data_IF_284860591647
#
_entry.id   IF_284860591647
#
_cell.length_a   1.000
_cell.length_b   1.000
_cell.length_c   1.000
_cell.angle_alpha   90.00
_cell.angle_beta   90.00
_cell.angle_gamma   90.00
#
_symmetry.space_group_name_H-M   'P 1'
#
loop_
_entity.id
_entity.type
_entity.pdbx_description
1 polymer ?
#
# COMPACT_ATOMS: atom_id res chain seq x y z
N UNK A 1 19.25 35.76 75.32
CA UNK A 1 20.33 36.65 74.21
C UNK A 1 20.73 35.45 73.59
N UNK A 2 22.14 34.75 74.13
CA UNK A 2 21.97 33.83 73.65
C UNK A 2 21.68 32.56 73.00
N UNK A 3 20.36 32.33 73.42
CA UNK A 3 19.75 31.14 73.05
C UNK A 3 18.66 31.69 72.40
N UNK A 4 18.02 32.93 72.13
CA UNK A 4 17.37 33.60 71.07
C UNK A 4 17.52 33.62 69.69
N UNK A 5 19.12 34.02 70.03
CA UNK A 5 19.64 34.05 68.45
C UNK A 5 20.04 32.64 67.57
N UNK A 6 20.39 31.66 68.49
CA UNK A 6 20.43 29.94 68.38
C UNK A 6 18.88 29.18 67.58
N UNK A 7 17.61 30.07 67.88
CA UNK A 7 16.26 29.76 68.17
C UNK A 7 15.94 30.09 66.63
N UNK A 8 16.31 32.12 66.11
CA UNK A 8 16.31 32.50 64.90
C UNK A 8 17.13 31.92 63.62
N UNK A 9 18.17 31.46 64.04
CA UNK A 9 19.29 30.52 63.03
C UNK A 9 18.58 29.60 62.59
N UNK A 10 18.20 28.37 63.41
CA UNK A 10 17.63 27.19 62.99
C UNK A 10 16.25 27.71 62.23
N UNK A 11 15.32 28.11 63.41
CA UNK A 11 13.73 28.72 62.09
C UNK A 11 14.39 29.72 60.69
N UNK A 12 15.62 29.94 60.59
CA UNK A 12 15.76 30.94 58.85
C UNK A 12 15.90 29.16 58.16
N UNK A 13 16.73 28.35 58.88
CA UNK A 13 17.74 27.42 58.30
C UNK A 13 16.57 26.33 57.91
N UNK A 14 15.61 26.19 58.78
CA UNK A 14 14.49 25.35 58.47
C UNK A 14 12.71 25.96 57.48
N UNK A 15 13.11 26.96 57.50
CA UNK A 15 11.44 27.57 57.31
C UNK A 15 11.89 28.36 56.15
N UNK A 16 12.76 29.11 55.90
CA UNK A 16 13.14 29.93 54.58
C UNK A 16 14.18 29.43 54.02
N UNK A 17 13.52 28.70 52.58
CA UNK A 17 14.57 28.10 51.62
C UNK A 17 13.62 28.69 50.48
N UNK A 18 14.37 29.89 49.77
CA UNK A 18 13.78 30.25 48.66
C UNK A 18 13.29 29.11 47.84
N UNK A 19 13.42 28.00 47.71
CA UNK A 19 12.30 27.55 47.09
C UNK A 19 11.50 26.86 47.55
N UNK A 20 10.18 27.72 48.41
CA UNK A 20 9.47 27.10 49.09
C UNK A 20 8.67 28.12 49.66
N UNK A 21 8.74 29.47 48.88
CA UNK A 21 8.13 30.19 49.17
C UNK A 21 6.63 30.01 47.88
N UNK A 22 5.58 29.99 48.71
CA UNK A 22 4.49 29.21 47.65
C UNK A 22 4.00 30.66 46.79
N UNK A 23 4.27 32.07 47.26
CA UNK A 23 4.36 33.01 46.20
C UNK A 23 5.29 32.92 44.89
N UNK A 24 6.33 32.53 45.24
CA UNK A 24 7.22 32.27 43.85
C UNK A 24 7.12 31.57 43.54
N UNK A 25 6.76 30.24 44.03
CA UNK A 25 6.34 28.98 42.96
C UNK A 25 4.80 29.23 42.32
N UNK A 26 3.89 29.94 42.86
CA UNK A 26 2.77 30.12 42.09
C UNK A 26 3.09 31.35 41.28
N UNK A 27 4.06 32.35 40.98
CA UNK A 27 4.58 33.06 39.87
C UNK A 27 5.54 32.11 39.09
N UNK A 28 6.55 31.24 39.33
CA UNK A 28 6.48 30.46 38.71
C UNK A 28 5.27 29.36 37.60
N UNK A 29 4.85 28.86 38.48
CA UNK A 29 3.83 28.45 37.84
C UNK A 29 2.80 29.35 37.08
N UNK A 30 2.41 30.36 37.30
CA UNK A 30 1.68 31.53 36.47
C UNK A 30 2.96 31.97 35.43
N UNK A 31 3.83 32.08 35.76
CA UNK A 31 4.87 32.27 34.48
C UNK A 31 5.10 31.18 33.47
N UNK A 32 4.44 29.63 34.02
CA UNK A 32 4.21 29.01 32.98
C UNK A 32 3.07 28.81 32.37
N UNK A 33 2.54 28.92 33.29
CA UNK A 33 0.71 29.13 32.42
C UNK A 33 0.70 30.27 31.25
N UNK A 34 1.37 31.27 31.62
CA UNK A 34 1.14 32.19 30.96
C UNK A 34 2.38 32.24 29.80
N UNK A 35 3.36 31.66 29.76
CA UNK A 35 4.22 31.17 28.62
C UNK A 35 3.42 30.27 27.40
N UNK A 36 2.38 29.45 28.13
CA UNK A 36 1.83 28.29 27.54
C UNK A 36 0.27 28.99 27.00
N UNK A 37 -0.27 30.00 27.73
CA UNK A 37 -0.95 30.29 27.25
C UNK A 37 -0.55 31.14 26.02
N UNK A 38 0.61 32.09 26.08
CA UNK A 38 1.33 32.91 25.08
C UNK A 38 1.50 32.15 23.92
N UNK A 39 2.27 30.82 24.21
CA UNK A 39 2.48 29.71 23.15
C UNK A 39 1.18 29.42 22.03
N UNK A 40 0.10 29.06 22.82
CA UNK A 40 -1.35 28.84 22.49
C UNK A 40 -1.90 30.08 21.91
N UNK A 41 -1.90 31.17 22.20
CA UNK A 41 -1.99 32.64 21.53
C UNK A 41 -1.38 32.67 20.28
N UNK A 42 0.23 32.94 20.27
CA UNK A 42 1.03 32.94 19.20
C UNK A 42 0.63 31.31 18.28
N UNK A 43 0.17 30.31 18.29
CA UNK A 43 -0.57 29.51 17.41
C UNK A 43 -1.93 29.93 16.71
N UNK A 44 -2.49 30.65 17.71
CA UNK A 44 -3.60 31.30 17.23
C UNK A 44 -3.32 32.29 16.17
N UNK A 45 -2.38 32.69 15.71
CA UNK A 45 -2.17 34.22 15.72
C UNK A 45 -0.89 33.90 14.22
N UNK A 46 -0.37 32.78 14.19
CA UNK A 46 0.59 32.31 13.34
C UNK A 46 0.03 30.84 12.19
N UNK A 47 -0.57 31.10 11.93
CA UNK A 47 -0.47 29.48 10.67
C UNK A 47 0.15 28.76 10.66
N UNK A 48 1.42 29.17 10.81
CA UNK A 48 2.73 28.22 10.01
C UNK A 48 3.49 27.41 11.23
N UNK A 49 2.69 28.11 12.32
CA UNK A 49 3.14 27.52 13.94
C UNK A 49 1.96 26.41 14.14
N UNK A 50 0.69 26.38 13.52
CA UNK A 50 -0.23 25.11 13.96
C UNK A 50 0.35 24.42 12.92
N UNK A 51 0.79 24.65 11.41
CA UNK A 51 0.90 23.35 10.70
C UNK A 51 2.26 22.48 11.37
N UNK A 52 3.08 23.36 11.83
CA UNK A 52 4.29 22.78 12.30
C UNK A 52 3.72 22.17 14.18
N UNK A 53 2.69 22.14 14.74
CA UNK A 53 2.40 21.24 15.64
C UNK A 53 1.65 20.10 14.87
N UNK A 54 0.62 20.33 13.85
CA UNK A 54 -0.06 19.29 12.98
C UNK A 54 1.56 17.94 12.84
N UNK A 55 2.36 18.62 12.23
CA UNK A 55 3.66 17.78 11.43
C UNK A 55 3.89 16.97 12.72
N UNK A 56 4.15 17.56 13.90
CA UNK A 56 4.85 17.16 14.88
C UNK A 56 4.38 16.30 15.68
N UNK A 57 2.50 16.17 15.60
CA UNK A 57 1.98 15.19 15.88
C UNK A 57 1.57 13.95 15.10
N UNK A 58 2.35 14.18 14.19
CA UNK A 58 2.39 13.04 13.03
C UNK A 58 3.00 11.68 13.72
N UNK A 59 2.70 10.93 13.59
CA UNK A 59 3.45 9.53 14.47
C UNK A 59 4.81 9.51 13.04
N UNK A 60 6.10 8.80 13.94
CA UNK A 60 7.48 8.98 13.36
C UNK A 60 8.18 8.96 11.69
N UNK A 61 6.88 8.29 11.26
CA UNK A 61 7.32 7.71 9.93
C UNK A 61 6.32 8.76 8.94
N UNK A 62 5.92 9.95 9.46
CA UNK A 62 5.64 10.98 8.84
C UNK A 62 6.10 12.01 9.08
N UNK A 63 6.09 12.29 10.46
CA UNK A 63 6.62 13.74 11.28
C UNK A 63 8.08 14.11 10.89
N UNK A 64 8.79 12.31 10.92
CA UNK A 64 10.79 12.58 10.69
C UNK A 64 11.01 13.27 9.48
N UNK A 65 10.30 12.62 8.08
CA UNK A 65 10.77 13.06 6.64
C UNK A 65 10.12 14.28 6.38
N UNK A 66 8.67 14.69 6.83
CA UNK A 66 8.45 16.27 6.89
C UNK A 66 9.20 17.14 7.35
N UNK A 67 9.55 16.95 9.00
CA UNK A 67 10.17 17.68 9.55
C UNK A 67 11.36 18.40 9.23
N UNK A 68 12.49 17.45 8.36
CA UNK A 68 13.68 17.14 7.48
C UNK A 68 13.51 18.32 6.81
N UNK A 69 12.58 18.27 6.04
CA UNK A 69 12.12 18.76 4.82
C UNK A 69 12.18 20.56 5.25
N UNK A 70 11.08 20.66 5.87
CA UNK A 70 10.84 21.44 6.37
C UNK A 70 11.59 22.63 7.25
N UNK A 71 13.10 21.63 8.18
CA UNK A 71 14.15 22.71 8.04
C UNK A 71 15.05 22.92 7.34
N UNK A 72 15.33 21.96 6.62
CA UNK A 72 15.89 22.33 5.11
C UNK A 72 15.21 23.67 4.45
N UNK A 73 13.89 23.70 4.41
CA UNK A 73 13.32 24.88 3.87
C UNK A 73 13.87 26.34 4.76
N UNK A 74 13.71 25.87 6.11
CA UNK A 74 13.70 27.46 7.11
C UNK A 74 15.34 27.96 6.90
N UNK A 75 15.77 26.61 6.82
CA UNK A 75 17.80 26.88 6.28
C UNK A 75 17.77 27.78 5.33
N UNK A 76 17.05 28.25 4.22
CA UNK A 76 17.35 28.70 3.26
C UNK A 76 17.04 29.87 3.19
N UNK A 77 17.07 30.63 4.59
CA UNK A 77 16.56 32.13 4.80
C UNK A 77 15.74 32.80 4.08
N UNK A 78 14.66 32.21 3.46
CA UNK A 78 13.68 32.51 2.24
C UNK A 78 12.26 32.78 3.49
N UNK A 79 11.65 33.06 4.23
CA UNK A 79 10.43 33.59 5.28
C UNK A 79 9.11 33.17 4.35
N UNK A 80 9.24 34.06 3.18
CA UNK A 80 8.20 33.95 2.29
C UNK A 80 7.91 33.04 1.75
N UNK A 81 9.01 32.02 1.52
CA UNK A 81 8.80 30.44 0.01
C UNK A 81 8.82 29.48 1.50
N UNK A 82 9.21 29.58 2.89
CA UNK A 82 9.12 28.90 3.98
C UNK A 82 8.06 28.78 4.45
N UNK A 83 7.57 30.08 4.27
CA UNK A 83 5.70 30.35 4.37
C UNK A 83 4.95 30.09 3.40
N UNK A 84 4.87 29.59 2.45
CA UNK A 84 4.24 29.14 1.17
C UNK A 84 4.30 27.61 0.97
N UNK A 85 5.97 27.56 1.76
CA UNK A 85 5.79 25.60 1.20
C UNK A 85 5.10 25.19 2.70
N UNK A 86 5.00 25.67 3.82
CA UNK A 86 3.82 24.96 4.63
C UNK A 86 2.43 25.21 4.55
N UNK A 87 1.67 26.37 4.16
CA UNK A 87 0.56 26.59 3.59
C UNK A 87 0.23 25.51 2.04
N UNK A 88 0.77 25.87 1.41
CA UNK A 88 0.74 24.83 -0.47
C UNK A 88 1.12 24.00 -0.25
N UNK A 89 1.71 23.08 0.45
CA UNK A 89 2.74 21.94 0.52
C UNK A 89 2.24 21.10 1.65
N UNK A 90 2.78 21.60 2.59
CA UNK A 90 2.41 20.71 3.85
C UNK A 90 1.44 20.68 4.41
N UNK A 91 0.47 21.76 4.61
CA UNK A 91 -1.05 21.95 5.38
C UNK A 91 -1.66 20.55 3.87
N UNK A 92 -1.89 21.39 2.76
CA UNK A 92 -2.39 20.17 1.79
C UNK A 92 -2.28 18.80 1.46
N UNK A 93 -0.94 18.48 2.25
CA UNK A 93 -0.70 16.69 2.47
C UNK A 93 -1.07 16.12 3.66
N UNK A 94 -1.41 16.92 4.74
CA UNK A 94 -1.98 16.23 5.88
C UNK A 94 -3.41 16.24 5.72
N UNK A 95 -3.86 17.64 5.23
CA UNK A 95 -5.59 17.18 4.68
C UNK A 95 -5.87 15.75 3.82
N UNK A 96 -5.39 15.55 2.71
CA UNK A 96 -5.01 14.32 2.27
C UNK A 96 -4.77 12.90 3.30
N UNK A 97 -3.54 13.78 4.11
CA UNK A 97 -3.70 11.99 4.70
C UNK A 97 -4.58 11.61 5.80
N UNK A 98 -5.65 12.68 6.40
CA UNK A 98 -6.84 12.49 7.26
C UNK A 98 -8.09 11.81 6.09
N UNK A 99 -7.93 12.39 4.92
CA UNK A 99 -8.62 11.27 4.02
C UNK A 99 -8.33 9.99 3.74
N UNK A 100 -7.22 9.68 3.76
CA UNK A 100 -6.50 8.63 3.43
C UNK A 100 -6.85 8.00 4.54
N UNK A 101 -6.54 7.89 5.70
CA UNK A 101 -6.68 7.20 7.20
C UNK A 101 -8.28 6.81 7.14
N UNK A 102 -9.50 7.69 6.85
CA UNK A 102 -10.86 7.62 6.71
C UNK A 102 -11.10 6.75 6.38
N UNK A 103 -10.72 6.68 4.79
CA UNK A 103 -11.07 5.50 3.82
C UNK A 103 -10.31 4.04 4.11
N UNK A 104 -9.49 3.67 5.17
CA UNK A 104 -8.69 3.00 5.56
C UNK A 104 -9.93 2.52 6.72
N UNK A 105 -10.01 3.38 7.52
CA UNK A 105 -11.08 2.77 8.76
C UNK A 105 -12.48 2.59 8.39
N UNK A 106 -12.84 1.39 8.00
CA UNK A 106 -14.25 1.16 7.65
C UNK A 106 -14.81 1.31 8.69
N UNK A 107 -16.23 1.50 9.43
CA UNK A 107 -17.41 1.39 10.42
C UNK A 107 -17.02 0.00 10.97
N UNK A 108 -17.29 -0.76 9.84
CA UNK A 108 -16.93 -2.44 10.49
C UNK A 108 -15.38 -2.62 11.18
N UNK A 109 -14.64 -1.85 10.54
CA UNK A 109 -13.08 -2.09 11.02
C UNK A 109 -12.85 -1.15 12.33
N UNK A 110 -13.38 -0.10 12.80
CA UNK A 110 -13.85 0.44 13.70
C UNK A 110 -14.21 -0.11 14.70
N UNK A 111 -15.45 -1.03 14.36
CA UNK A 111 -16.29 -1.57 15.19
C UNK A 111 -15.22 -3.00 15.77
N UNK A 112 -14.65 -4.33 14.79
CA UNK A 112 -13.84 -4.76 15.61
C UNK A 112 -12.80 -3.75 16.19
N UNK A 113 -12.36 -2.88 16.38
CA UNK A 113 -11.17 -2.60 16.89
C UNK A 113 -11.75 -1.99 18.76
N UNK A 114 -12.92 -2.08 18.79
CA UNK A 114 -13.65 -1.73 19.76
C UNK A 114 -13.77 -2.80 20.58
N UNK A 115 -13.44 -4.16 20.19
CA UNK A 115 -13.54 -5.16 21.49
C UNK A 115 -11.86 -5.34 21.49
N UNK A 116 -12.14 -6.02 23.14
CA UNK A 116 -10.90 -5.90 24.18
C UNK A 116 -9.82 -5.96 23.29
N UNK A 117 -8.87 -5.68 23.55
CA UNK A 117 -7.34 -5.99 23.34
C UNK A 117 -7.17 -5.98 21.22
N UNK A 118 -7.98 -5.39 20.35
CA UNK A 118 -8.56 -5.24 19.42
C UNK A 118 -7.86 -3.66 18.91
N UNK A 119 -7.48 -2.40 19.62
CA UNK A 119 -7.85 -1.17 19.82
C UNK A 119 -5.84 -1.20 18.94
N UNK A 120 -5.59 -1.84 18.37
CA UNK A 120 -4.20 -1.64 17.80
C UNK A 120 -4.54 -1.95 16.22
N UNK A 121 -5.59 -1.96 16.19
CA UNK A 121 -6.08 -2.06 14.54
C UNK A 121 -6.37 -0.34 13.98
N UNK A 122 -6.39 0.10 15.40
CA UNK A 122 -6.48 2.16 14.88
C UNK A 122 -5.23 2.17 13.96
N UNK A 123 -4.50 1.54 15.03
CA UNK A 123 -2.38 2.57 14.59
C UNK A 123 -2.45 1.61 13.76
N UNK A 124 -2.73 0.32 12.74
CA UNK A 124 -1.99 -0.83 12.12
C UNK A 124 -1.00 -0.12 11.43
N UNK A 125 -1.18 0.86 10.49
CA UNK A 125 0.19 1.52 9.72
C UNK A 125 1.34 1.64 10.74
N UNK A 126 0.96 2.18 11.53
CA UNK A 126 2.31 2.65 12.43
C UNK A 126 2.81 1.55 13.27
N UNK A 127 2.53 -0.08 13.16
CA UNK A 127 2.79 -0.73 14.32
C UNK A 127 4.44 -1.68 13.45
N UNK A 128 5.34 -2.12 14.25
CA UNK A 128 6.34 -3.30 13.77
C UNK A 128 6.06 -4.39 13.68
N UNK A 129 6.82 -5.48 13.09
CA UNK A 129 6.48 -6.46 12.60
C UNK A 129 5.57 -7.14 13.79
N UNK A 130 6.37 -7.51 15.16
CA UNK A 130 6.59 -7.79 16.41
C UNK A 130 5.22 -7.52 16.99
N UNK A 131 4.84 -5.68 16.93
CA UNK A 131 2.92 -5.63 17.39
C UNK A 131 2.53 -6.41 16.50
N UNK A 132 2.28 -6.22 15.04
CA UNK A 132 1.29 -7.12 14.26
C UNK A 132 1.59 -8.39 14.39
N UNK A 133 2.64 -9.55 14.58
CA UNK A 133 2.52 -10.41 15.60
C UNK A 133 1.45 -11.00 16.38
N UNK A 134 1.91 -9.83 16.98
CA UNK A 134 0.82 -9.83 18.77
C UNK A 134 -0.80 -10.03 18.19
N UNK A 135 -0.96 -8.76 18.11
CA UNK A 135 -2.11 -8.19 17.39
C UNK A 135 -2.89 -9.22 16.67
N UNK A 136 -2.34 -9.61 15.64
CA UNK A 136 -2.40 -11.18 14.50
C UNK A 136 -3.19 -12.36 15.39
N UNK A 137 -2.25 -12.49 16.91
CA UNK A 137 -2.85 -13.70 17.95
C UNK A 137 -4.18 -13.26 18.60
N UNK A 138 -4.30 -12.02 18.91
CA UNK A 138 -5.86 -11.49 19.67
C UNK A 138 -6.50 -11.36 18.84
N UNK A 139 -6.34 -11.09 17.07
CA UNK A 139 -7.32 -10.76 16.23
C UNK A 139 -8.11 -12.90 16.37
N UNK A 140 -7.09 -13.75 15.82
CA UNK A 140 -7.32 -15.57 16.26
C UNK A 140 -8.37 -15.53 17.15
N UNK A 141 -7.86 -15.34 18.27
CA UNK A 141 -8.49 -15.70 19.86
C UNK A 141 -9.67 -15.16 19.73
N UNK A 142 -10.11 -13.89 19.19
CA UNK A 142 -11.64 -13.23 18.68
C UNK A 142 -11.72 -14.13 17.96
N UNK A 143 -11.79 -14.34 16.61
CA UNK A 143 -12.26 -15.23 16.11
C UNK A 143 -12.41 -16.71 16.70
N UNK A 144 -11.79 -17.42 17.69
CA UNK A 144 -11.86 -18.67 18.15
C UNK A 144 -13.31 -18.16 19.31
N UNK A 145 -13.53 -17.21 19.54
CA UNK A 145 -14.64 -17.33 20.72
C UNK A 145 -15.75 -16.80 20.04
N UNK A 146 -15.59 -16.46 19.00
CA UNK A 146 -17.15 -15.96 18.07
C UNK A 146 -16.81 -17.60 17.49
N UNK A 147 -16.21 -18.69 17.16
CA UNK A 147 -16.25 -19.95 17.08
C UNK A 147 -17.34 -20.56 18.06
N UNK A 148 -16.19 -20.45 19.24
CA UNK A 148 -16.93 -21.41 20.65
C UNK A 148 -18.66 -20.79 20.61
N UNK A 149 -18.77 -19.40 20.88
CA UNK A 149 -20.40 -18.68 20.59
C UNK A 149 -21.37 -18.75 19.90
N UNK A 150 -20.86 -18.88 18.85
CA UNK A 150 -21.65 -19.69 17.50
C UNK A 150 -22.19 -21.15 17.32
N UNK A 151 -21.09 -21.98 17.99
CA UNK A 151 -21.11 -23.40 18.20
C UNK A 151 -22.18 -23.51 19.61
N UNK A 152 -21.94 -22.77 20.99
CA UNK A 152 -22.57 -22.85 21.50
C UNK A 152 -24.51 -22.29 21.59
N UNK A 153 -24.80 -21.19 20.48
CA UNK A 153 -26.26 -21.11 20.02
C UNK A 153 -27.00 -21.76 19.15
N UNK A 154 -26.22 -22.37 18.16
CA UNK A 154 -26.25 -23.30 17.32
C UNK A 154 -26.46 -24.48 17.40
N UNK A 155 -25.68 -25.57 18.36
CA UNK A 155 -26.06 -26.63 18.67
C UNK A 155 -26.67 -27.31 19.68
N UNK A 156 -27.72 -27.52 19.66
CA UNK A 156 -28.68 -28.28 20.77
C UNK A 156 -28.34 -29.49 20.95
N UNK A 157 -28.17 -30.40 20.56
CA UNK A 157 -27.83 -31.89 20.56
C UNK A 157 -25.74 -32.03 19.55
N UNK A 158 -25.66 -32.99 19.94
CA UNK A 158 -24.19 -34.14 19.48
C UNK A 158 -24.47 -34.11 17.76
N UNK A 159 -26.17 -34.70 17.23
CA UNK A 159 -26.50 -34.56 15.82
C UNK A 159 -26.46 -32.96 15.20
N UNK A 160 -25.33 -32.41 14.47
CA UNK A 160 -25.04 -31.34 14.32
C UNK A 160 -25.37 -31.72 12.37
N UNK A 161 -25.83 -30.83 12.28
CA UNK A 161 -26.45 -31.02 10.34
C UNK A 161 -25.59 -30.02 9.27
N UNK A 162 -24.87 -30.75 8.69
CA UNK A 162 -24.07 -29.41 7.37
C UNK A 162 -24.11 -28.18 7.40
N UNK A 163 -25.64 -28.03 7.77
CA UNK A 163 -25.89 -26.55 7.41
C UNK A 163 -25.83 -26.00 8.28
N UNK A 164 -25.80 -26.40 9.62
CA UNK A 164 -25.81 -25.53 10.99
C UNK A 164 -24.54 -25.05 11.01
N UNK A 165 -23.07 -26.29 10.98
CA UNK A 165 -22.11 -26.06 10.34
C UNK A 165 -21.36 -25.34 9.70
N UNK A 166 -22.30 -24.83 8.51
CA UNK A 166 -21.90 -23.70 7.79
C UNK A 166 -22.55 -22.66 8.36
N UNK A 167 -23.42 -22.37 9.08
CA UNK A 167 -23.90 -21.09 9.61
C UNK A 167 -23.21 -20.69 10.53
N UNK A 168 -22.61 -21.89 11.85
CA UNK A 168 -21.30 -21.10 12.25
C UNK A 168 -20.21 -20.34 11.54
N UNK A 169 -19.66 -21.43 10.58
CA UNK A 169 -18.74 -20.49 9.55
C UNK A 169 -19.31 -19.06 9.41
N UNK A 170 -20.49 -18.76 8.47
CA UNK A 170 -20.79 -17.93 8.41
C UNK A 170 -20.93 -16.85 9.73
N UNK A 171 -21.01 -16.91 10.74
CA UNK A 171 -20.48 -16.14 12.16
C UNK A 171 -19.48 -15.46 11.89
N UNK A 172 -18.07 -16.82 11.84
CA UNK A 172 -16.89 -16.28 11.71
C UNK A 172 -16.24 -15.47 10.62
N UNK A 173 -17.12 -15.73 9.18
CA UNK A 173 -16.34 -15.45 8.47
C UNK A 173 -17.34 -13.78 7.92
N UNK A 174 -18.26 -13.22 8.35
CA UNK A 174 -19.03 -11.89 8.76
C UNK A 174 -17.74 -11.15 9.86
N UNK A 175 -17.24 -12.01 10.85
CA UNK A 175 -16.23 -11.11 11.65
C UNK A 175 -15.06 -10.79 10.76
N UNK A 176 -14.62 -12.23 10.10
CA UNK A 176 -13.20 -11.66 8.99
C UNK A 176 -13.64 -10.58 7.52
N UNK A 177 -14.41 -10.62 7.94
CA UNK A 177 -15.62 -9.39 6.51
C UNK A 177 -15.06 -7.87 7.27
N UNK A 178 -15.07 -8.03 8.48
CA UNK A 178 -15.35 -6.88 9.75
C UNK A 178 -14.36 -6.12 9.33
N UNK A 179 -13.00 -6.77 8.88
CA UNK A 179 -11.56 -6.46 9.51
C UNK A 179 -11.23 -6.62 7.38
N UNK A 180 -12.26 -6.60 6.55
CA UNK A 180 -12.25 -6.10 4.96
C UNK A 180 -11.06 -7.15 4.67
N UNK A 181 -10.88 -8.38 4.97
CA UNK A 181 -10.61 -9.58 4.52
C UNK A 181 -11.26 -10.60 4.25
N UNK A 182 -11.19 -11.08 2.79
CA UNK A 182 -12.15 -12.15 2.18
C UNK A 182 -11.94 -13.77 2.69
N UNK A 183 -12.95 -14.30 3.72
CA UNK A 183 -12.58 -15.58 4.22
C UNK A 183 -12.01 -16.46 3.13
N UNK A 184 -11.29 -17.39 3.54
CA UNK A 184 -11.08 -18.58 2.34
C UNK A 184 -12.21 -19.23 2.01
N UNK A 185 -12.42 -19.63 0.96
CA UNK A 185 -14.12 -20.43 -0.14
C UNK A 185 -15.14 -19.83 0.30
N UNK A 186 -14.62 -18.27 0.46
CA UNK A 186 -15.76 -17.56 0.38
C UNK A 186 -17.03 -17.67 -0.75
N UNK A 187 -16.50 -17.53 -1.76
CA UNK A 187 -17.40 -17.30 -2.87
C UNK A 187 -18.23 -18.92 -2.84
N UNK A 188 -17.65 -20.10 -2.38
CA UNK A 188 -18.09 -21.22 -2.38
C UNK A 188 -18.53 -22.12 -1.35
N UNK A 189 -18.79 -21.19 -0.20
CA UNK A 189 -19.39 -21.14 0.94
C UNK A 189 -20.84 -20.43 1.35
N UNK A 190 -20.52 -19.31 0.50
CA UNK A 190 -21.44 -18.13 1.19
C UNK A 190 -22.91 -18.50 0.45
N UNK A 191 -24.15 -18.11 1.40
CA UNK A 191 -25.52 -18.49 0.65
C UNK A 191 -25.33 -17.46 -0.97
N UNK A 192 -26.84 -17.99 -1.70
CA UNK A 192 -26.59 -17.43 -2.61
C UNK A 192 -27.64 -17.76 -3.19
N UNK A 193 -28.65 -17.11 -3.74
CA UNK A 193 -29.97 -16.99 -4.05
C UNK A 193 -30.41 -18.17 -5.04
N UNK A 194 -29.32 -18.04 -6.36
CA UNK A 194 -29.68 -18.79 -7.64
C UNK A 194 -28.43 -19.86 -7.46
N UNK A 195 -28.24 -20.50 -6.88
CA UNK A 195 -26.99 -21.71 -6.64
C UNK A 195 -26.68 -22.95 -7.31
N UNK A 196 -26.02 -22.83 -8.45
CA UNK A 196 -26.54 -24.48 -9.79
C UNK A 196 -25.52 -25.50 -8.62
N UNK A 197 -24.91 -25.61 -8.27
CA UNK A 197 -23.93 -26.62 -7.90
C UNK A 197 -24.52 -26.94 -6.02
N UNK A 198 -24.63 -28.33 -5.62
CA UNK A 198 -24.23 -28.21 -3.95
C UNK A 198 -23.01 -27.34 -3.08
N UNK A 199 -23.13 -27.22 -1.95
CA UNK A 199 -22.72 -26.49 -0.99
C UNK A 199 -21.23 -27.80 -0.35
N UNK A 200 -20.65 -27.26 -1.01
CA UNK A 200 -18.99 -27.97 -0.54
C UNK A 200 -18.57 -28.15 0.62
N UNK A 201 -19.29 -28.66 1.97
CA UNK A 201 -19.47 -28.35 2.92
C UNK A 201 -17.91 -28.84 3.55
N UNK A 202 -17.21 -29.68 2.60
CA UNK A 202 -15.47 -30.41 3.03
C UNK A 202 -14.83 -29.05 3.68
N UNK A 203 -14.98 -28.36 2.73
CA UNK A 203 -14.26 -26.63 2.40
C UNK A 203 -14.54 -26.11 4.10
N UNK A 204 -15.14 -26.01 4.59
CA UNK A 204 -15.23 -25.25 5.91
C UNK A 204 -14.57 -25.77 7.17
N UNK A 205 -13.76 -26.81 7.35
CA UNK A 205 -12.76 -26.93 8.54
C UNK A 205 -11.86 -26.27 8.01
N UNK A 206 -10.80 -26.30 6.28
CA UNK A 206 -10.25 -25.53 6.69
C UNK A 206 -10.17 -24.39 6.64
N UNK A 207 -11.16 -23.74 5.91
CA UNK A 207 -11.40 -22.21 6.10
C UNK A 207 -11.42 -22.02 7.62
N UNK A 208 -12.25 -22.52 8.24
CA UNK A 208 -12.26 -22.41 9.88
C UNK A 208 -10.65 -22.51 10.39
N UNK A 209 -10.40 -23.17 10.20
CA UNK A 209 -8.27 -23.49 10.49
C UNK A 209 -7.87 -22.44 10.28
N UNK A 210 -7.99 -21.75 8.60
CA UNK A 210 -7.24 -20.72 8.41
C UNK A 210 -7.82 -19.12 9.74
N UNK A 211 -9.29 -19.17 9.49
CA UNK A 211 -9.44 -17.64 10.22
C UNK A 211 -9.74 -17.90 11.76
N UNK A 212 -9.44 -18.83 11.95
CA UNK A 212 -8.66 -19.12 13.66
C UNK A 212 -6.98 -19.12 13.68
N UNK A 213 -6.26 -18.87 12.82
CA UNK A 213 -4.84 -19.50 12.63
C UNK A 213 -4.23 -17.86 12.65
N UNK A 214 -3.56 -17.43 13.88
CA UNK A 214 -3.02 -16.40 14.17
C UNK A 214 -1.44 -15.94 12.69
N UNK A 215 -1.13 -16.83 12.57
CA UNK A 215 -0.05 -17.02 11.39
C UNK A 215 -0.70 -16.51 10.33
N UNK A 216 -2.11 -17.15 9.54
CA UNK A 216 -2.67 -16.03 8.97
C UNK A 216 -3.08 -15.01 8.90
N UNK A 217 -4.00 -14.59 10.00
CA UNK A 217 -4.03 -13.33 9.95
C UNK A 217 -2.55 -12.46 10.26
N UNK A 218 -1.90 -12.35 10.50
CA UNK A 218 -0.03 -11.90 10.35
C UNK A 218 0.41 -11.89 8.92
N UNK A 219 -0.07 -12.71 8.10
CA UNK A 219 -0.10 -12.31 6.63
C UNK A 219 -1.17 -11.58 6.25
N UNK A 220 -2.10 -11.45 6.82
CA UNK A 220 -3.27 -10.38 6.26
C UNK A 220 -2.82 -9.20 6.79
N UNK A 221 -2.77 -8.91 8.19
CA UNK A 221 -2.70 -7.64 8.71
C UNK A 221 -1.29 -6.78 8.49
N UNK A 222 -0.04 -7.80 8.14
CA UNK A 222 1.10 -7.15 7.79
C UNK A 222 1.08 -6.62 6.63
N UNK A 223 0.79 -7.53 5.53
CA UNK A 223 0.15 -6.77 3.85
C UNK A 223 -0.73 -5.36 4.11
N UNK A 224 -2.06 -5.56 5.22
CA UNK A 224 -2.56 -4.74 5.08
C UNK A 224 -1.49 -3.41 5.67
N UNK A 225 -0.76 -3.40 6.54
CA UNK A 225 -0.51 -2.54 7.18
C UNK A 225 0.56 -1.88 6.30
N UNK A 226 1.20 -2.47 5.12
CA UNK A 226 2.56 -2.54 4.30
C UNK A 226 1.40 -1.42 3.18
N UNK A 227 0.32 -2.08 3.11
CA UNK A 227 -0.33 -1.28 1.31
C UNK A 227 -1.25 0.03 2.17
N UNK A 228 -1.57 0.15 3.45
CA UNK A 228 -1.68 1.20 4.12
C UNK A 228 -0.85 2.46 4.60
N UNK A 229 0.49 1.89 5.36
CA UNK A 229 1.59 2.44 5.27
C UNK A 229 1.99 3.26 4.03
N UNK A 230 2.10 2.87 2.83
CA UNK A 230 2.39 3.28 1.56
C UNK A 230 1.31 4.38 1.05
N UNK A 231 -0.04 4.22 1.14
CA UNK A 231 -1.00 5.26 0.79
C UNK A 231 -1.02 6.27 1.76
N UNK A 232 -0.42 6.36 2.96
CA UNK A 232 -0.27 7.65 3.87
C UNK A 232 0.55 7.97 3.04
N UNK A 233 1.89 7.43 2.73
CA UNK A 233 3.30 8.24 2.39
C UNK A 233 3.19 8.79 1.05
N UNK A 234 2.36 8.33 0.20
CA UNK A 234 1.92 8.77 -1.36
C UNK A 234 0.84 10.33 -1.07
N UNK A 235 0.08 9.84 0.08
CA UNK A 235 -0.58 11.60 0.17
C UNK A 235 0.30 12.86 0.78
N UNK A 236 1.07 11.95 1.24
CA UNK A 236 2.48 13.41 1.94
C UNK A 236 3.62 13.70 0.83
N UNK A 237 3.42 12.94 -0.09
CA UNK A 237 4.12 13.35 -1.30
C UNK A 237 5.86 12.72 -1.02
N UNK A 238 6.26 12.09 -0.11
CA UNK A 238 6.79 10.64 0.30
C UNK A 238 7.79 9.97 -0.76
N UNK A 239 6.43 9.65 -1.44
CA UNK A 239 6.12 8.70 -3.12
C UNK A 239 5.58 9.89 -4.11
N UNK A 240 7.43 10.53 -4.32
CA UNK A 240 7.59 11.52 -5.40
C UNK A 240 8.66 11.37 -6.46
N UNK A 241 8.77 11.57 -7.81
CA UNK A 241 9.91 12.35 -8.37
C UNK A 241 11.01 12.75 -7.70
N UNK A 242 10.91 13.61 -6.60
CA UNK A 242 11.85 14.18 -5.69
C UNK A 242 12.04 14.01 -4.56
N UNK A 243 11.13 12.81 -3.84
CA UNK A 243 11.09 12.00 -2.87
C UNK A 243 12.22 10.76 -2.90
N UNK A 244 10.85 9.87 -3.09
CA UNK A 244 11.29 8.44 -3.42
C UNK A 244 9.99 8.19 -4.53
N UNK A 245 11.25 7.77 -5.30
CA UNK A 245 10.14 7.53 -6.73
C UNK A 245 9.49 5.65 -6.95
N UNK A 246 8.51 5.88 -7.30
CA UNK A 246 7.86 4.19 -7.23
C UNK A 246 7.53 3.95 -5.77
N UNK A 247 7.75 3.83 -4.95
CA UNK A 247 7.34 3.38 -3.42
C UNK A 247 8.64 4.36 -2.45
N UNK A 248 8.26 4.27 -1.45
CA UNK A 248 8.75 4.95 0.24
C UNK A 248 10.21 4.30 0.35
N UNK A 249 11.07 5.10 0.54
CA UNK A 249 12.35 4.41 1.07
C UNK A 249 12.20 3.26 2.26
N UNK A 250 11.13 3.45 3.08
CA UNK A 250 10.98 2.14 3.80
C UNK A 250 10.61 1.08 3.12
N UNK A 251 9.71 1.38 2.25
CA UNK A 251 9.69 -0.45 1.54
C UNK A 251 10.85 -0.83 0.98
N UNK A 252 11.36 0.36 0.38
CA UNK A 252 12.66 -0.51 -0.38
C UNK A 252 13.39 -0.93 0.42
N UNK A 253 13.93 -0.23 1.46
CA UNK A 253 15.00 -1.05 2.90
C UNK A 253 14.55 -2.51 3.92
N UNK A 254 12.90 -2.35 3.24
CA UNK A 254 12.24 -3.63 4.05
C UNK A 254 12.68 -4.51 2.89
N UNK A 255 12.35 -4.54 1.46
CA UNK A 255 12.59 -4.91 0.93
C UNK A 255 14.17 -5.94 0.60
N UNK A 256 15.17 -4.86 0.47
CA UNK A 256 16.40 -5.45 0.66
C UNK A 256 16.78 -6.29 1.95
N UNK A 257 15.97 -5.84 2.94
CA UNK A 257 16.21 -6.35 4.23
C UNK A 257 15.61 -7.98 4.07
N UNK A 258 14.65 -7.88 3.32
CA UNK A 258 13.92 -9.30 3.50
C UNK A 258 14.45 -9.97 2.35
N UNK A 259 15.30 -9.60 1.03
CA UNK A 259 15.99 -10.60 0.56
C UNK A 259 17.56 -10.83 1.10
N UNK A 260 17.98 -9.90 2.05
CA UNK A 260 19.28 -10.30 2.55
C UNK A 260 19.28 -11.37 3.39
N UNK A 261 18.48 -11.64 4.49
CA UNK A 261 17.59 -12.48 5.33
C UNK A 261 17.28 -13.96 4.44
N UNK A 262 16.85 -13.91 3.46
CA UNK A 262 16.05 -15.08 2.32
C UNK A 262 17.40 -15.83 1.48
N UNK A 263 18.82 -15.08 1.37
CA UNK A 263 19.43 -15.36 1.16
C UNK A 263 21.05 -15.93 2.43
N UNK A 264 20.97 -15.86 3.44
CA UNK A 264 21.36 -16.01 4.60
C UNK A 264 20.67 -17.06 4.68
N UNK A 265 19.28 -17.54 4.39
CA UNK A 265 18.32 -18.65 5.62
C UNK A 265 19.40 -19.62 3.78
N UNK A 266 19.05 -19.52 2.68
CA UNK A 266 19.57 -20.47 1.78
C UNK A 266 21.11 -20.95 1.70
N UNK A 267 21.95 -20.15 2.20
CA UNK A 267 23.06 -20.72 2.59
C UNK A 267 23.29 -21.00 3.58
N UNK A 268 22.40 -21.26 4.68
CA UNK A 268 22.45 -22.83 5.94
C UNK A 268 21.89 -23.12 6.14
N UNK A 269 21.14 -23.54 4.92
CA UNK A 269 20.28 -24.74 4.85
C UNK A 269 20.28 -25.64 4.01
N UNK A 270 20.45 -26.60 4.03
CA UNK A 270 20.26 -27.98 2.64
C UNK A 270 18.77 -28.86 2.39
N UNK A 271 18.80 -29.16 1.09
CA UNK A 271 17.30 -29.93 0.52
C UNK A 271 17.85 -31.45 1.46
N UNK A 272 17.22 -32.09 2.10
CA UNK A 272 17.43 -33.47 2.44
C UNK A 272 16.51 -34.28 1.75
N UNK A 273 16.86 -35.65 1.15
CA UNK A 273 15.50 -36.50 0.52
C UNK A 273 15.33 -37.82 1.44
N UNK A 274 14.70 -38.52 0.87
CA UNK A 274 14.00 -39.76 2.27
C UNK A 274 15.16 -40.57 1.73
N UNK A 275 16.23 -40.45 1.02
CA UNK A 275 17.00 -41.88 0.88
C UNK A 275 18.29 -41.08 1.40
N UNK A 276 18.46 -39.69 2.22
CA UNK A 276 19.76 -39.19 2.69
C UNK A 276 20.34 -38.72 1.53
N UNK A 277 20.05 -38.45 0.38
CA UNK A 277 20.58 -37.22 -0.59
C UNK A 277 20.49 -35.90 -0.29
N UNK A 278 21.65 -35.48 0.35
CA UNK A 278 21.49 -33.66 0.24
C UNK A 278 22.20 -32.52 -1.11
N UNK A 279 20.80 -31.32 -0.81
CA UNK A 279 21.79 -30.66 -2.02
C UNK A 279 21.23 -29.55 -1.57
N UNK A 280 22.39 -28.23 -1.59
CA UNK A 280 22.45 -26.89 -1.12
C UNK A 280 21.55 -26.56 -1.62
N UNK A 281 20.54 -25.60 -1.00
CA UNK A 281 19.49 -25.12 -1.40
C UNK A 281 19.35 -23.83 -1.88
N UNK A 282 20.92 -23.00 -1.67
CA UNK A 282 21.11 -21.67 -2.49
C UNK A 282 21.41 -22.20 -4.02
N UNK A 283 21.84 -23.15 -4.05
CA UNK A 283 22.29 -24.22 -5.91
C UNK A 283 20.77 -24.23 -6.20
N UNK A 284 19.98 -24.96 -5.56
CA UNK A 284 18.58 -25.23 -6.14
C UNK A 284 17.94 -23.93 -6.55
N UNK A 285 18.02 -23.39 -5.54
CA UNK A 285 17.04 -21.95 -5.79
C UNK A 285 17.36 -20.98 -7.09
N UNK A 286 19.00 -21.09 -7.12
CA UNK A 286 19.55 -20.59 -8.18
C UNK A 286 19.33 -21.06 -9.72
N UNK A 287 19.21 -22.55 -9.66
CA UNK A 287 18.32 -23.05 -10.62
C UNK A 287 17.19 -22.93 -11.50
N UNK A 288 16.65 -23.16 -10.04
CA UNK A 288 15.17 -22.67 -10.35
C UNK A 288 14.29 -21.35 -11.14
N UNK A 289 13.54 -21.65 -11.34
CA UNK A 289 12.50 -20.61 -12.11
C UNK A 289 12.21 -18.99 -10.80
N UNK A 290 12.91 -19.63 -9.65
CA UNK A 290 13.01 -18.49 -8.65
C UNK A 290 13.89 -17.77 -8.40
N UNK A 291 15.07 -18.40 -9.84
CA UNK A 291 16.42 -16.84 -9.99
C UNK A 291 15.78 -15.93 -11.06
N UNK A 292 15.69 -14.82 -10.88
CA UNK A 292 15.33 -13.77 -11.90
C UNK A 292 15.78 -13.61 -12.99
N UNK A 293 17.24 -14.02 -12.90
CA UNK A 293 17.66 -14.21 -14.60
C UNK A 293 17.29 -15.09 -15.69
N UNK A 294 16.87 -16.41 -14.18
CA UNK A 294 16.21 -17.66 -15.63
C UNK A 294 14.90 -17.19 -16.02
N UNK A 295 13.76 -16.63 -14.97
CA UNK A 295 12.61 -16.05 -15.38
C UNK A 295 12.51 -14.67 -16.66
N UNK A 296 13.72 -13.88 -16.80
CA UNK A 296 13.83 -13.12 -17.69
C UNK A 296 13.78 -13.31 -18.86
N UNK A 297 14.87 -14.79 -19.01
CA UNK A 297 15.41 -15.34 -19.82
C UNK A 297 14.09 -16.14 -20.81
N UNK A 298 13.58 -16.89 -19.68
CA UNK A 298 11.83 -17.01 -20.34
C UNK A 298 11.13 -16.46 -20.79
N UNK A 299 11.00 -14.92 -20.23
CA UNK A 299 9.81 -14.44 -21.16
C UNK A 299 10.52 -13.59 -22.37
N UNK A 300 11.63 -12.99 -21.76
CA UNK A 300 12.51 -12.98 -23.64
C UNK A 300 12.56 -14.08 -23.84
N UNK A 301 12.43 -15.50 -24.11
CA UNK A 301 12.41 -16.48 -25.22
C UNK A 301 11.00 -15.99 -25.74
N UNK A 302 10.27 -16.36 -24.56
CA UNK A 302 8.36 -16.10 -24.97
C UNK A 302 8.04 -14.93 -25.69
N UNK A 303 8.44 -14.35 -25.98
CA UNK A 303 8.29 -12.75 -26.62
C UNK A 303 9.22 -12.87 -28.06
N UNK A 304 9.87 -13.39 -28.10
CA UNK A 304 10.84 -13.79 -29.12
C UNK A 304 10.54 -14.79 -30.22
N UNK A 305 9.18 -15.66 -29.60
CA UNK A 305 9.01 -16.80 -30.15
C UNK A 305 7.34 -15.92 -30.82
N UNK A 306 6.76 -14.81 -30.43
CA UNK A 306 5.55 -14.51 -30.68
C UNK A 306 5.76 -13.31 -31.85
N UNK A 307 6.91 -13.01 -31.47
CA UNK A 307 7.60 -12.16 -33.10
C UNK A 307 7.51 -13.36 -34.36
N UNK A 308 8.23 -14.11 -33.74
CA UNK A 308 8.49 -14.84 -35.13
C UNK A 308 7.13 -15.71 -35.42
N UNK A 309 6.42 -16.16 -34.81
CA UNK A 309 4.78 -16.53 -35.37
C UNK A 309 4.19 -15.05 -36.07
N UNK A 310 4.56 -13.74 -35.80
CA UNK A 310 4.40 -12.56 -36.39
C UNK A 310 4.94 -12.49 -37.77
N UNK A 311 6.04 -12.68 -37.81
CA UNK A 311 6.99 -12.62 -38.79
C UNK A 311 6.47 -13.76 -39.82
N UNK A 312 6.30 -15.10 -39.69
CA UNK A 312 5.23 -15.96 -40.18
C UNK A 312 4.20 -15.70 -40.71
N UNK A 313 3.14 -15.15 -39.70
CA UNK A 313 1.98 -14.78 -39.83
C UNK A 313 1.55 -13.10 -41.31
N UNK A 314 3.22 -12.58 -41.43
CA UNK A 314 2.99 -11.68 -41.88
C UNK A 314 2.22 -10.09 -41.08
N UNK A 315 2.09 -10.02 -39.86
CA UNK A 315 1.25 -9.48 -38.66
C UNK A 315 2.15 -8.21 -38.71
N UNK A 316 1.29 -7.73 -37.95
CA UNK A 316 2.30 -6.44 -37.54
C UNK A 316 2.56 -6.13 -36.18
N UNK A 317 3.15 -5.41 -35.41
CA UNK A 317 3.55 -5.24 -33.98
C UNK A 317 3.58 -3.49 -34.12
N UNK A 318 2.76 -3.65 -32.52
CA UNK A 318 2.65 -2.20 -32.19
C UNK A 318 2.91 -1.77 -30.59
N UNK A 319 3.45 -0.85 -30.44
CA UNK A 319 3.54 -0.79 -28.61
C UNK A 319 2.52 0.27 -28.25
N UNK A 320 1.76 -0.33 -27.50
CA UNK A 320 0.93 0.72 -26.67
C UNK A 320 1.39 1.25 -25.29
N UNK A 321 0.92 2.33 -24.87
CA UNK A 321 1.45 2.80 -23.73
C UNK A 321 -0.06 3.23 -22.94
N UNK A 322 -0.90 2.62 -22.14
CA UNK A 322 -2.06 3.51 -21.32
C UNK A 322 -1.67 3.72 -19.92
N UNK A 323 -2.10 4.78 -19.36
CA UNK A 323 -1.88 5.96 -18.09
C UNK A 323 -3.21 5.95 -17.70
N UNK A 324 -3.15 5.99 -16.26
CA UNK A 324 -4.16 6.76 -15.61
C UNK A 324 -4.65 7.85 -15.71
N UNK A 325 -6.05 8.50 -15.06
CA UNK A 325 -6.55 9.80 -15.31
C UNK A 325 -5.44 10.16 -14.06
N UNK A 326 -5.36 11.62 -14.26
CA UNK A 326 -4.90 12.56 -13.24
C UNK A 326 -5.41 12.25 -11.43
N UNK A 327 -7.01 11.87 -11.41
CA UNK A 327 -7.47 11.69 -10.26
C UNK A 327 -6.77 10.08 -9.47
N UNK A 328 -5.92 9.56 -10.18
CA UNK A 328 -5.13 8.30 -9.63
C UNK A 328 -3.84 8.92 -9.07
N UNK A 329 -2.81 10.11 -9.45
CA UNK A 329 -1.66 10.61 -9.68
C UNK A 329 -1.29 11.39 -8.25
N UNK A 330 -0.51 10.84 -7.21
CA UNK A 330 -1.13 11.46 -6.13
C UNK A 330 0.09 12.50 -6.41
N UNK A 331 0.90 13.07 -7.01
CA UNK A 331 1.91 13.98 -7.43
C UNK A 331 1.70 14.45 -8.64
N UNK A 332 2.35 15.44 -8.93
CA UNK A 332 2.84 15.69 -10.07
C UNK A 332 4.45 15.87 -10.38
N UNK A 333 4.84 16.03 -11.37
CA UNK A 333 6.19 15.26 -12.18
C UNK A 333 7.33 16.54 -11.41
N UNK A 334 6.67 17.66 -10.81
CA UNK A 334 7.99 18.61 -10.15
C UNK A 334 7.81 18.36 -8.40
N UNK A 335 6.96 17.08 -7.80
CA UNK A 335 7.03 16.58 -6.53
C UNK A 335 5.86 17.49 -5.51
N UNK A 336 5.11 17.96 -6.48
CA UNK A 336 4.26 19.16 -5.75
C UNK A 336 2.34 17.72 -5.50
N UNK A 337 1.88 18.35 -4.65
CA UNK A 337 0.53 17.66 -4.30
C UNK A 337 -0.25 17.68 -5.88
N UNK A 338 -0.85 16.72 -6.14
CA UNK A 338 -1.63 16.98 -7.22
C UNK A 338 -3.28 17.05 -7.05
N UNK A 339 -3.49 18.30 -7.43
CA UNK A 339 -5.19 18.80 -7.07
C UNK A 339 -6.03 18.20 -7.31
N UNK A 340 -5.80 17.15 -8.21
CA UNK A 340 -6.96 16.34 -9.22
C UNK A 340 -6.92 15.12 -8.55
N UNK A 341 -5.94 14.83 -7.62
CA UNK A 341 -6.15 13.32 -6.69
C UNK A 341 -7.12 13.24 -5.80
N UNK A 342 -7.93 11.92 -6.12
CA UNK A 342 -9.36 11.80 -5.58
C UNK A 342 -8.85 10.87 -3.98
N UNK A 343 -7.70 11.11 -3.96
CA UNK A 343 -7.30 9.78 -2.55
C UNK A 343 -7.01 8.68 -3.31
N UNK A 344 -7.34 7.80 -4.36
CA UNK A 344 -7.24 6.98 -5.10
C UNK A 344 -5.97 5.83 -4.77
N UNK A 345 -5.89 4.45 -4.41
CA UNK A 345 -4.83 3.89 -3.95
C UNK A 345 -3.94 3.17 -5.23
N UNK A 346 -2.96 2.48 -5.30
CA UNK A 346 -1.95 1.98 -6.37
C UNK A 346 -3.13 1.15 -6.93
N UNK A 347 -3.83 0.29 -5.79
CA UNK A 347 -4.88 -0.71 -6.07
C UNK A 347 -6.11 -0.50 -6.97
N UNK A 348 -6.17 0.40 -6.71
CA UNK A 348 -7.77 1.11 -6.99
C UNK A 348 -7.33 1.51 -8.94
N UNK A 349 -5.94 1.68 -8.78
CA UNK A 349 -5.66 2.22 -10.25
C UNK A 349 -5.48 1.39 -11.12
N UNK A 350 -4.86 -0.02 -10.73
CA UNK A 350 -4.75 -1.18 -11.14
C UNK A 350 -5.87 -1.70 -11.97
N UNK A 351 -7.08 -2.05 -10.55
CA UNK A 351 -8.00 -2.29 -10.58
C UNK A 351 -9.09 -1.37 -11.90
N UNK A 352 -8.92 -0.36 -12.06
CA UNK A 352 -9.30 0.49 -13.21
C UNK A 352 -8.75 0.23 -14.62
N UNK A 353 -7.62 -0.34 -14.72
CA UNK A 353 -7.11 -0.48 -16.40
C UNK A 353 -7.75 -2.09 -16.39
N UNK A 354 -7.29 -3.19 -15.47
CA UNK A 354 -8.12 -4.04 -15.61
C UNK A 354 -9.82 -3.91 -15.94
N UNK A 355 -10.52 -2.85 -15.59
CA UNK A 355 -12.01 -3.25 -16.01
C UNK A 355 -12.12 -2.44 -17.18
N UNK A 356 -11.07 -1.70 -17.56
CA UNK A 356 -10.93 -0.93 -19.03
C UNK A 356 -10.61 -1.36 -20.01
N UNK A 357 -9.97 -2.23 -19.67
CA UNK A 357 -8.81 -3.09 -20.82
C UNK A 357 -9.85 -4.72 -20.81
N UNK A 358 -11.50 -5.47 -19.89
CA UNK A 358 -11.45 -5.88 -20.09
C UNK A 358 -13.13 -5.67 -20.88
N UNK A 359 -13.42 -4.22 -20.89
CA UNK A 359 -14.51 -3.60 -21.66
C UNK A 359 -13.84 -3.33 -23.15
N UNK A 360 -12.58 -3.35 -23.17
CA UNK A 360 -11.94 -2.84 -24.38
C UNK A 360 -12.30 -4.39 -25.31
N UNK A 361 -11.47 -5.78 -24.60
CA UNK A 361 -11.59 -6.86 -24.77
C UNK A 361 -12.51 -7.28 -25.50
N UNK A 362 -13.73 -7.00 -24.79
CA UNK A 362 -15.91 -7.37 -25.38
C UNK A 362 -15.98 -6.64 -26.19
N UNK A 363 -15.30 -5.62 -26.76
CA UNK A 363 -15.91 -4.50 -27.89
C UNK A 363 -15.05 -5.27 -29.20
N UNK A 364 -13.64 -5.70 -28.74
CA UNK A 364 -12.40 -6.11 -29.71
C UNK A 364 -13.61 -7.52 -30.00
N UNK A 365 -14.28 -8.47 -29.69
CA UNK A 365 -14.75 -9.68 -29.58
C UNK A 365 -16.10 -9.60 -30.32
N UNK A 366 -16.94 -8.49 -30.34
CA UNK A 366 -17.77 -7.67 -30.74
C UNK A 366 -17.63 -7.56 -32.17
N UNK A 367 -16.78 -7.08 -32.59
CA UNK A 367 -16.00 -6.38 -34.04
C UNK A 367 -15.16 -7.31 -35.01
N UNK A 368 -15.35 -8.24 -33.91
CA UNK A 368 -14.67 -10.02 -34.71
C UNK A 368 -13.03 -9.57 -34.96
N UNK A 369 -12.28 -8.39 -33.97
CA UNK A 369 -10.81 -8.41 -34.00
C UNK A 369 -10.13 -9.30 -32.95
N UNK A 370 -8.87 -9.85 -33.52
CA UNK A 370 -7.78 -10.48 -32.94
C UNK A 370 -6.64 -9.58 -32.93
N UNK A 371 -6.10 -10.22 -31.99
CA UNK A 371 -4.35 -9.44 -31.23
C UNK A 371 -3.75 -10.45 -30.29
N UNK A 372 -2.45 -10.50 -30.65
CA UNK A 372 -1.96 -11.28 -29.45
C UNK A 372 -0.82 -10.73 -29.00
N UNK A 373 -0.19 -10.96 -27.92
CA UNK A 373 0.96 -10.19 -27.00
C UNK A 373 1.05 -10.42 -25.84
N UNK A 374 2.25 -9.38 -25.01
CA UNK A 374 2.86 -8.88 -23.85
C UNK A 374 1.96 -7.77 -23.27
N UNK A 375 1.59 -7.69 -21.94
CA UNK A 375 1.35 -6.25 -21.49
C UNK A 375 2.56 -6.34 -20.17
N UNK A 376 2.83 -5.31 -19.68
CA UNK A 376 3.86 -5.35 -18.58
C UNK A 376 3.23 -3.91 -17.75
N UNK A 377 3.02 -4.20 -16.46
CA UNK A 377 2.86 -3.10 -15.53
C UNK A 377 3.44 -2.54 -15.04
N UNK A 378 3.61 -1.36 -15.04
CA UNK A 378 4.98 -0.18 -14.42
C UNK A 378 4.12 0.88 -13.39
N UNK A 379 4.91 0.86 -12.33
CA UNK A 379 4.51 2.29 -11.54
C UNK A 379 5.15 3.49 -12.01
N UNK A 380 4.56 4.42 -12.16
CA UNK A 380 4.91 6.04 -12.13
C UNK A 380 5.85 6.61 -10.78
N UNK A 381 6.04 7.64 -11.01
CA UNK A 381 7.09 8.20 -10.49
C UNK A 381 6.48 8.05 -8.60
N UNK A 382 4.89 7.90 -8.76
CA UNK A 382 4.31 8.15 -7.66
C UNK A 382 3.47 7.14 -7.41
N UNK A 383 4.00 5.67 -7.55
CA UNK A 383 3.52 4.64 -7.52
C UNK A 383 2.25 4.27 -8.57
N UNK A 384 1.16 5.12 -8.91
CA UNK A 384 0.18 5.20 -9.85
C UNK A 384 0.51 4.24 -11.11
N UNK A 385 0.01 3.08 -11.52
CA UNK A 385 0.08 2.19 -12.51
C UNK A 385 0.25 2.40 -14.18
N UNK A 386 1.06 2.15 -14.94
CA UNK A 386 0.33 2.63 -16.03
C UNK A 386 1.10 1.27 -17.18
N UNK A 387 0.21 1.37 -18.41
CA UNK A 387 0.67 -0.16 -19.24
C UNK A 387 1.16 0.18 -19.83
N UNK A 388 2.50 -1.35 -20.37
CA UNK A 388 3.36 -1.23 -21.84
C UNK A 388 2.43 -2.23 -22.53
N UNK A 389 2.24 -2.65 -23.34
CA UNK A 389 1.29 -3.58 -24.48
C UNK A 389 2.10 -3.45 -25.44
N UNK A 390 2.86 -5.10 -25.67
CA UNK A 390 3.28 -5.16 -27.26
C UNK A 390 2.18 -6.32 -27.72
N UNK A 391 1.95 -5.72 -28.89
CA UNK A 391 0.46 -6.34 -29.50
C UNK A 391 0.67 -6.99 -31.02
N UNK A 392 0.46 -7.98 -31.41
CA UNK A 392 0.34 -8.15 -32.96
C UNK A 392 -0.82 -8.71 -33.63
N UNK A 393 -0.88 -7.78 -34.62
CA UNK A 393 -2.55 -8.18 -35.42
C UNK A 393 -2.28 -7.99 -36.81
N UNK A 394 -3.45 -8.12 -37.75
CA UNK A 394 -3.17 -8.27 -38.87
C UNK A 394 -2.96 -6.54 -39.64
N UNK A 395 -2.12 -6.41 -40.52
CA UNK A 395 -2.19 -5.04 -40.56
C UNK A 395 -3.09 -4.36 -40.82
N UNK A 396 -4.22 -4.76 -41.93
CA UNK A 396 -5.59 -4.36 -42.14
C UNK A 396 -6.55 -4.18 -40.80
N UNK A 397 -6.26 -4.64 -39.81
CA UNK A 397 -6.83 -4.40 -38.19
C UNK A 397 -6.22 -3.29 -37.30
N UNK A 398 -5.10 -3.26 -37.43
CA UNK A 398 -4.08 -1.75 -36.67
C UNK A 398 -4.91 -0.86 -36.46
N UNK A 399 -5.80 -0.24 -37.62
CA UNK A 399 -5.99 1.27 -37.06
C UNK A 399 -7.37 1.00 -36.27
N UNK A 400 -8.14 -0.24 -36.91
CA UNK A 400 -9.15 -0.27 -35.93
C UNK A 400 -9.29 -0.94 -34.45
N UNK A 401 -8.04 -1.74 -34.29
CA UNK A 401 -7.86 -1.65 -33.28
C UNK A 401 -7.59 -0.41 -32.30
N UNK A 402 -6.30 -0.14 -32.80
CA UNK A 402 -5.60 1.34 -32.33
C UNK A 402 -6.43 2.15 -32.07
N UNK A 403 -7.60 2.18 -32.85
CA UNK A 403 -8.73 3.58 -32.65
C UNK A 403 -10.07 3.01 -31.67
N UNK A 404 -10.21 1.81 -31.41
CA UNK A 404 -10.79 1.63 -30.39
C UNK A 404 -10.05 1.20 -29.17
N UNK A 405 -8.56 1.03 -29.12
CA UNK A 405 -8.21 0.92 -27.64
C UNK A 405 -8.11 2.28 -26.95
N UNK A 406 -7.55 3.42 -28.18
CA UNK A 406 -7.70 4.70 -27.87
C UNK A 406 -9.15 5.02 -27.40
N UNK A 407 -9.97 4.71 -28.14
CA UNK A 407 -11.44 5.22 -27.80
C UNK A 407 -11.89 4.38 -26.06
N UNK A 408 -11.51 3.50 -25.80
CA UNK A 408 -11.42 3.01 -23.95
C UNK A 408 -10.27 4.13 -23.34
N UNK A 409 -9.04 4.15 -23.41
CA UNK A 409 -8.27 4.71 -22.83
C UNK A 409 -8.54 6.03 -22.31
N UNK A 410 -9.37 6.41 -22.95
CA UNK A 410 -9.11 8.31 -23.33
C UNK A 410 -10.85 8.58 -22.67
N UNK A 411 -11.63 7.23 -22.50
CA UNK A 411 -13.60 7.75 -22.44
C UNK A 411 -13.68 8.37 -20.68
N UNK A 412 -12.49 7.87 -19.78
CA UNK A 412 -13.01 8.46 -19.22
C UNK A 412 -11.53 9.89 -18.42
N UNK A 413 -12.61 10.85 -18.24
CA UNK A 413 -11.92 11.79 -17.96
C UNK A 413 -11.91 12.41 -19.02
N UNK A 414 -12.40 12.49 -19.97
CA UNK A 414 -12.25 12.86 -21.66
C UNK A 414 -12.07 14.75 -21.65
N UNK A 415 -12.72 15.20 -21.31
CA UNK A 415 -12.21 16.14 -21.06
C UNK A 415 -11.14 17.28 -20.16
N UNK A 416 -10.79 16.42 -19.34
CA UNK A 416 -9.31 16.63 -19.05
C UNK A 416 -7.85 16.60 -20.02
N UNK A 417 -8.56 16.01 -21.15
CA UNK A 417 -7.26 15.95 -22.40
C UNK A 417 -7.47 16.45 -22.89
N UNK A 418 -8.64 17.92 -23.30
CA UNK A 418 -8.93 18.89 -24.58
C UNK A 418 -8.44 18.16 -25.88
N UNK A 419 -7.76 18.20 -26.48
CA UNK A 419 -7.28 17.73 -27.97
C UNK A 419 -5.91 17.18 -28.04
N UNK A 420 -5.21 17.20 -26.89
CA UNK A 420 -3.89 16.00 -26.43
C UNK A 420 -4.43 14.87 -25.62
N UNK A 421 -4.55 13.64 -26.67
CA UNK A 421 -4.99 12.54 -25.84
C UNK A 421 -3.55 11.64 -25.42
N UNK A 422 -2.26 12.65 -25.65
CA UNK A 422 -1.06 11.96 -25.61
C UNK A 422 -0.74 11.13 -24.20
N UNK A 423 -0.82 12.60 -23.10
CA UNK A 423 -0.79 11.65 -21.99
C UNK A 423 -1.20 10.86 -21.35
N UNK A 424 -2.25 10.00 -21.80
CA UNK A 424 -3.25 9.03 -21.52
C UNK A 424 -3.28 8.02 -22.72
N UNK A 425 -2.87 8.10 -23.78
CA UNK A 425 -2.86 6.64 -24.47
C UNK A 425 -1.77 7.48 -25.74
N UNK A 426 -0.61 6.48 -25.61
CA UNK A 426 0.15 6.52 -26.84
C UNK A 426 0.47 5.35 -27.77
N UNK A 427 0.96 5.02 -28.85
CA UNK A 427 0.57 4.13 -29.43
C UNK A 427 2.46 4.58 -30.80
N UNK A 428 3.20 3.23 -31.02
CA UNK A 428 4.22 3.12 -32.06
C UNK A 428 4.22 1.86 -32.73
N UNK A 429 4.53 2.01 -34.36
CA UNK A 429 4.20 0.79 -34.81
C UNK A 429 5.61 0.18 -34.94
N UNK A 430 5.84 -0.17 -34.49
CA UNK A 430 7.27 -1.27 -34.41
C UNK A 430 7.91 -1.13 -36.09
N UNK A 431 9.15 -0.58 -36.09
CA UNK A 431 9.95 -0.21 -37.33
C UNK A 431 10.47 -1.60 -37.59
N UNK A 432 10.70 -2.85 -38.45
CA UNK A 432 12.08 -3.44 -38.76
C UNK A 432 13.74 -2.63 -38.14
N UNK A 433 13.55 -1.22 -39.19
CA UNK A 433 15.10 -0.60 -39.33
C UNK A 433 15.61 -0.31 -37.81
N UNK A 434 13.92 0.21 -36.83
CA UNK A 434 14.53 1.37 -35.37
C UNK A 434 15.00 -0.11 -34.53
N UNK A 435 14.36 -1.23 -34.86
CA UNK A 435 14.60 -2.49 -33.37
C UNK A 435 13.64 -3.56 -33.80
N UNK A 436 13.52 -4.23 -33.13
CA UNK A 436 12.80 -5.99 -33.16
C UNK A 436 11.76 -5.41 -31.79
N UNK A 437 10.27 -5.90 -32.05
CA UNK A 437 9.24 -6.28 -31.33
C UNK A 437 9.85 -6.60 -30.07
N UNK A 438 11.08 -7.78 -29.59
CA UNK A 438 11.16 -8.15 -28.20
C UNK A 438 12.34 -7.26 -27.88
N UNK A 439 13.19 -6.26 -28.72
CA UNK A 439 14.15 -5.20 -28.07
C UNK A 439 13.39 -3.90 -27.51
N UNK A 440 11.86 -3.50 -28.02
CA UNK A 440 11.44 -2.73 -27.46
C UNK A 440 10.92 -3.09 -26.28
N UNK A 441 10.50 -4.13 -25.85
CA UNK A 441 10.01 -4.30 -24.24
C UNK A 441 10.75 -5.01 -23.60
N UNK A 442 11.89 -5.20 -24.05
CA UNK A 442 13.14 -6.39 -23.24
C UNK A 442 13.49 -5.05 -22.34
N UNK A 443 13.49 -3.55 -22.21
CA UNK A 443 13.90 -3.46 -21.17
C UNK A 443 12.49 -2.74 -19.85
N UNK A 444 11.52 -3.27 -20.43
CA UNK A 444 10.54 -3.42 -19.71
C UNK A 444 10.62 -4.20 -18.99
N UNK A 445 10.47 -5.59 -19.49
CA UNK A 445 11.21 -6.92 -18.73
C UNK A 445 11.72 -6.68 -17.85
N UNK A 446 12.98 -6.63 -17.76
CA UNK A 446 14.42 -6.16 -17.25
C UNK A 446 14.23 -5.65 -15.83
N UNK A 447 13.38 -4.46 -15.91
CA UNK A 447 13.24 -3.63 -15.13
C UNK A 447 12.24 -4.32 -14.04
N UNK A 448 10.86 -4.91 -14.34
CA UNK A 448 10.01 -5.87 -13.62
C UNK A 448 10.65 -6.82 -13.11
N UNK A 449 11.47 -8.05 -13.07
CA UNK A 449 12.21 -9.00 -13.16
C UNK A 449 13.30 -8.56 -11.87
N UNK A 450 14.55 -7.91 -12.37
CA UNK A 450 15.76 -8.04 -12.00
C UNK A 450 16.28 -6.94 -11.76
N UNK A 451 15.59 -5.92 -12.47
CA UNK A 451 16.31 -4.26 -12.20
C UNK A 451 17.93 -4.32 -13.21
N UNK A 452 18.25 -5.30 -14.11
CA UNK A 452 19.46 -4.96 -14.56
C UNK A 452 19.03 -4.20 -15.78
N UNK A 453 19.90 -2.95 -16.03
CA UNK A 453 19.46 -2.07 -17.02
C UNK A 453 20.45 -2.94 -18.18
N UNK A 454 19.32 -2.98 -19.26
CA UNK A 454 19.64 -3.74 -20.70
C UNK A 454 20.75 -3.19 -21.47
N UNK A 455 21.83 -3.88 -21.86
CA UNK A 455 23.07 -2.81 -22.31
C UNK A 455 22.37 -2.54 -23.78
#
# INVERSE_FOLDING_TARGET
>A
MRREALSDQVWERYFFYESRDPVQHEMEQDKLISRAKLAHEQQRFNPDMVILADVNAQPSHISKPLMQRIEYFSSLGRPKAYSRYLRETIKPCLERLEHVRDSQLSASFRFMASHVGLDGLLILPEMSQDQVKRLSTLVAAHMSMCLDAACGDLYATDDVKPEEIRKTWEKVAAETLRLDVIPPAFEQLRRKRNRRKPVPYELIPGSLARMLCADWWYRKLWKMRCEWREEQLRAVCLVSKKASPYVSYEAVMHKREQRRKSLEFFRSHELVNEEGDTLDMEDVVNASSSNPAHRRNEMMACVKGLELIAEMRGDCAVFYTITCPSRFHSTLNNGRPNPTWTNATVRQSSDYLVGMFAAFRKAMHKAGLRWYGVRVAEPHHDGTVHWHLLCFMRKKDRRAITALLRKFAIREDREELGNNTGPRFKYELINPRKGTPTSYIAKYISKNIDGKRTA
#
